data_IF_834318687315
#
_entry.id   IF_834318687315
#
_cell.length_a   1.000
_cell.length_b   1.000
_cell.length_c   1.000
_cell.angle_alpha   90.00
_cell.angle_beta   90.00
_cell.angle_gamma   90.00
#
_symmetry.space_group_name_H-M   'P 1'
#
loop_
_entity.id
_entity.type
_entity.pdbx_description
1 polymer ?
#
# COMPACT_ATOMS: atom_id res chain seq x y z
N UNK A 1 -7.29 -10.81 -23.63
CA UNK A 1 -6.45 -10.61 -22.88
C UNK A 1 -6.01 -9.38 -22.79
N UNK A 2 -6.28 -8.26 -21.53
CA UNK A 2 -5.63 -7.24 -20.97
C UNK A 2 -4.49 -7.16 -20.69
N UNK A 3 -2.94 -6.54 -21.27
CA UNK A 3 -2.38 -6.40 -20.52
C UNK A 3 -2.55 -6.10 -19.03
N UNK A 4 -1.84 -6.04 -18.23
CA UNK A 4 -1.99 -5.90 -16.86
C UNK A 4 -1.95 -4.27 -16.82
N UNK A 5 -0.80 -3.81 -17.52
CA UNK A 5 -0.58 -2.07 -17.75
C UNK A 5 -1.91 -1.30 -18.46
N UNK A 6 -2.67 -2.29 -19.20
CA UNK A 6 -3.72 -1.63 -19.92
C UNK A 6 -4.96 -1.75 -18.17
N UNK A 7 -5.23 -2.72 -17.94
CA UNK A 7 -6.15 -2.77 -16.67
C UNK A 7 -6.09 -1.82 -15.21
N UNK A 8 -4.75 -1.74 -15.07
CA UNK A 8 -4.18 -0.44 -14.02
C UNK A 8 -4.82 0.77 -14.75
N UNK A 9 -4.06 0.97 -15.90
CA UNK A 9 -4.28 2.18 -17.05
C UNK A 9 -5.82 2.65 -17.09
N UNK A 10 -6.69 1.53 -17.11
CA UNK A 10 -8.10 1.63 -17.42
C UNK A 10 -8.85 1.87 -16.41
N UNK A 11 -8.24 1.32 -14.83
CA UNK A 11 -8.64 1.70 -13.99
C UNK A 11 -8.28 2.78 -13.47
N UNK A 12 -6.96 3.76 -13.28
CA UNK A 12 -6.89 5.15 -13.31
C UNK A 12 -7.41 5.78 -14.24
N UNK A 13 -8.05 5.96 -15.34
CA UNK A 13 -8.86 6.19 -15.96
C UNK A 13 -10.07 6.73 -15.80
N UNK A 14 -10.99 5.36 -14.85
CA UNK A 14 -12.41 5.10 -14.84
C UNK A 14 -12.17 6.24 -13.24
N UNK A 15 -11.45 5.74 -12.59
CA UNK A 15 -11.58 6.56 -11.19
C UNK A 15 -9.89 7.25 -10.25
N UNK A 16 -10.27 8.33 -11.18
CA UNK A 16 -8.88 9.09 -11.47
C UNK A 16 -9.01 10.37 -10.22
N UNK A 17 -10.34 10.70 -10.35
CA UNK A 17 -10.81 11.49 -9.51
C UNK A 17 -11.06 11.20 -8.15
N UNK A 18 -11.77 10.22 -7.81
CA UNK A 18 -12.07 9.29 -7.15
C UNK A 18 -10.68 8.82 -6.00
N UNK A 19 -9.95 8.70 -6.84
CA UNK A 19 -8.64 7.67 -5.75
C UNK A 19 -7.37 8.87 -5.49
N UNK A 20 -8.53 10.35 -6.05
CA UNK A 20 -7.29 11.74 -5.97
C UNK A 20 -8.50 12.07 -4.31
N UNK A 21 -9.54 12.15 -4.42
CA UNK A 21 -10.27 12.31 -3.85
C UNK A 21 -10.27 11.65 -2.24
N UNK A 22 -9.75 10.28 -2.48
CA UNK A 22 -9.75 9.55 -1.04
C UNK A 22 -8.24 9.91 -0.40
N UNK A 23 -7.42 10.10 -1.32
CA UNK A 23 -6.31 10.35 -0.80
C UNK A 23 -6.59 11.37 -0.11
N UNK A 24 -7.12 12.70 -0.95
CA UNK A 24 -7.47 13.70 -0.25
C UNK A 24 -8.12 13.81 1.33
N UNK A 25 -9.03 13.34 1.40
CA UNK A 25 -9.88 12.68 2.68
C UNK A 25 -9.09 12.07 3.95
N UNK A 26 -8.33 11.01 3.32
CA UNK A 26 -7.50 10.22 4.28
C UNK A 26 -6.80 11.17 4.74
N UNK A 27 -5.46 12.23 4.15
CA UNK A 27 -4.66 13.09 4.44
C UNK A 27 -5.60 14.00 5.87
N UNK A 28 -6.29 14.75 5.14
CA UNK A 28 -7.79 15.27 6.10
C UNK A 28 -7.58 14.77 7.12
N UNK A 29 -7.97 13.67 7.49
CA UNK A 29 -7.86 12.62 8.33
C UNK A 29 -7.15 12.37 9.60
N UNK A 30 -5.48 12.20 8.71
CA UNK A 30 -4.65 12.16 9.25
C UNK A 30 -3.95 13.34 10.38
N UNK A 31 -4.30 14.26 9.37
CA UNK A 31 -3.85 15.63 10.24
C UNK A 31 -4.50 16.05 11.34
N UNK A 32 -6.23 15.21 11.19
CA UNK A 32 -7.04 15.69 12.40
C UNK A 32 -6.57 14.95 13.69
N UNK A 33 -5.94 13.74 13.70
CA UNK A 33 -5.87 12.50 14.23
C UNK A 33 -4.59 13.01 14.57
N UNK A 34 -3.09 13.66 14.37
CA UNK A 34 -2.23 13.98 14.57
C UNK A 34 -2.62 15.10 15.46
N UNK A 35 -3.04 16.65 15.18
CA UNK A 35 -3.68 17.58 16.09
C UNK A 35 -4.09 17.32 17.35
N UNK A 36 -5.10 16.02 17.27
CA UNK A 36 -5.62 15.62 18.08
C UNK A 36 -4.70 15.11 19.74
N UNK A 37 -3.49 14.66 18.80
CA UNK A 37 -2.30 14.35 19.94
C UNK A 37 -1.73 15.76 20.17
N UNK A 38 -2.19 16.84 20.11
CA UNK A 38 -1.67 17.81 20.22
C UNK A 38 0.28 18.23 20.05
N UNK A 39 0.24 18.21 18.50
CA UNK A 39 1.53 18.09 18.04
C UNK A 39 0.54 19.15 16.66
N UNK A 40 1.63 20.54 17.26
CA UNK A 40 1.24 21.45 16.24
C UNK A 40 2.36 21.20 14.98
N UNK A 41 2.31 20.96 14.15
CA UNK A 41 2.16 20.84 12.92
C UNK A 41 2.46 21.79 12.17
N UNK A 42 2.33 22.66 12.53
CA UNK A 42 2.54 24.31 11.63
C UNK A 42 4.39 24.64 12.09
N UNK A 43 4.75 24.24 13.76
CA UNK A 43 6.25 24.69 13.69
C UNK A 43 7.31 24.38 12.26
N UNK A 44 7.87 24.70 12.89
CA UNK A 44 9.13 25.16 11.81
C UNK A 44 10.28 24.36 12.49
N UNK A 45 10.42 22.91 11.94
CA UNK A 45 11.51 21.84 12.59
C UNK A 45 12.98 21.99 13.06
N UNK A 46 12.97 23.53 12.34
CA UNK A 46 14.58 24.19 12.96
C UNK A 46 14.39 24.46 14.06
N UNK A 47 13.15 24.86 14.60
CA UNK A 47 13.13 26.08 15.50
C UNK A 47 13.32 24.50 16.81
N UNK A 48 13.05 23.36 16.50
CA UNK A 48 12.86 22.65 17.76
C UNK A 48 14.12 22.29 18.02
N UNK A 49 14.23 22.20 19.59
CA UNK A 49 15.56 21.05 19.72
C UNK A 49 15.34 19.80 19.34
N UNK A 50 16.28 19.14 18.44
CA UNK A 50 16.62 17.97 17.51
C UNK A 50 15.86 16.91 18.38
N UNK A 51 15.84 16.64 19.88
CA UNK A 51 15.06 15.95 20.44
C UNK A 51 13.55 16.35 20.73
N UNK A 52 13.03 16.96 20.42
CA UNK A 52 11.71 17.63 19.94
C UNK A 52 11.20 17.34 18.78
N UNK A 53 11.70 17.64 17.88
CA UNK A 53 11.50 17.14 16.50
C UNK A 53 11.42 16.06 16.05
N UNK A 54 12.39 15.25 16.57
CA UNK A 54 12.81 13.65 16.16
C UNK A 54 11.53 13.11 16.83
N UNK A 55 11.17 13.35 18.23
CA UNK A 55 9.79 12.60 18.71
C UNK A 55 8.87 13.01 18.12
N UNK A 56 8.36 14.38 17.25
CA UNK A 56 7.24 14.64 16.63
C UNK A 56 7.31 13.94 15.70
N UNK A 57 8.17 13.84 15.16
CA UNK A 57 8.24 13.07 13.46
C UNK A 57 7.90 11.19 13.88
N UNK A 58 8.50 11.02 15.36
CA UNK A 58 8.43 9.44 15.06
C UNK A 58 6.76 9.35 15.36
N UNK A 59 6.01 10.60 16.65
CA UNK A 59 4.28 10.49 16.50
C UNK A 59 4.28 10.67 15.55
N UNK A 60 4.51 11.20 14.42
CA UNK A 60 3.07 11.47 13.11
C UNK A 60 3.35 10.17 12.34
N UNK A 61 4.63 9.80 12.31
CA UNK A 61 4.64 8.45 12.01
C UNK A 61 3.59 7.09 12.54
N UNK A 62 4.03 6.98 13.90
CA UNK A 62 2.89 6.48 14.45
C UNK A 62 1.78 6.84 14.38
N UNK A 63 1.45 7.53 14.83
CA UNK A 63 0.15 8.14 13.95
C UNK A 63 -1.02 7.94 12.63
N UNK A 64 0.33 8.01 11.32
CA UNK A 64 0.00 7.16 10.19
C UNK A 64 -0.12 6.04 10.31
N UNK A 65 0.33 5.21 11.22
CA UNK A 65 0.82 3.50 10.97
C UNK A 65 -0.51 3.03 11.34
N UNK A 66 -1.08 3.62 12.87
CA UNK A 66 -2.22 3.88 13.82
C UNK A 66 -3.36 4.04 12.74
N UNK A 67 -3.46 4.71 11.85
CA UNK A 67 -4.48 5.18 11.14
C UNK A 67 -4.75 4.12 10.09
N UNK A 68 -3.98 3.59 9.56
CA UNK A 68 -3.91 2.44 8.54
C UNK A 68 -4.17 1.64 9.39
N UNK A 69 -3.42 0.73 10.39
CA UNK A 69 -4.12 -0.50 11.22
C UNK A 69 -5.44 -0.26 11.60
N UNK A 70 -6.45 0.87 12.10
CA UNK A 70 -7.45 1.23 12.31
C UNK A 70 -8.50 0.78 10.85
N UNK A 71 -7.86 1.83 9.70
CA UNK A 71 -8.73 1.11 8.56
C UNK A 71 -8.78 -0.23 8.37
N UNK A 72 -8.00 -1.41 8.87
CA UNK A 72 -7.62 -2.93 8.78
C UNK A 72 -6.31 -3.15 7.90
N UNK A 73 -5.42 -2.46 7.53
CA UNK A 73 -4.10 -2.60 7.05
C UNK A 73 -3.61 -3.50 7.87
N UNK A 74 -2.68 -4.89 7.54
CA UNK A 74 -2.34 -5.35 8.41
C UNK A 74 -0.84 -4.97 9.07
N UNK A 75 -0.59 -4.90 10.11
CA UNK A 75 0.69 -4.80 10.72
C UNK A 75 1.88 -4.72 10.19
N UNK A 76 1.90 -6.43 9.70
CA UNK A 76 3.04 -7.03 9.02
C UNK A 76 3.15 -6.12 7.41
N UNK A 77 2.40 -5.81 7.14
CA UNK A 77 2.44 -5.05 5.69
C UNK A 77 2.71 -3.66 5.93
N UNK A 78 2.70 -2.80 7.35
CA UNK A 78 3.69 -1.71 7.44
C UNK A 78 5.41 -1.83 8.17
N UNK A 79 6.06 -0.75 7.42
CA UNK A 79 7.20 -0.50 7.58
C UNK A 79 7.35 0.06 9.38
N UNK A 80 8.51 -0.41 9.95
CA UNK A 80 8.97 0.23 11.50
C UNK A 80 8.79 1.90 11.17
N UNK A 81 8.38 1.75 12.78
CA UNK A 81 8.47 3.49 12.59
C UNK A 81 10.07 3.74 12.44
N UNK A 82 10.85 3.29 13.19
CA UNK A 82 12.37 4.07 13.29
C UNK A 82 13.05 3.38 11.60
N UNK A 83 12.82 3.40 10.38
CA UNK A 83 12.58 2.48 9.49
C UNK A 83 12.21 3.74 8.30
N UNK A 84 10.91 3.88 8.88
CA UNK A 84 10.25 5.19 8.10
C UNK A 84 11.13 6.43 8.00
N UNK A 85 11.25 6.94 9.76
CA UNK A 85 12.17 7.95 9.79
C UNK A 85 13.75 7.78 9.33
N UNK A 86 14.13 6.86 9.65
CA UNK A 86 15.89 6.98 8.43
C UNK A 86 15.20 7.25 7.01
N UNK A 87 14.42 6.26 6.13
CA UNK A 87 14.27 6.75 4.97
C UNK A 87 13.84 8.24 4.93
N UNK A 88 12.19 8.64 5.22
CA UNK A 88 11.53 9.77 4.59
C UNK A 88 11.85 10.57 5.49
N UNK A 89 12.61 10.57 6.91
CA UNK A 89 12.83 12.06 7.69
C UNK A 89 14.60 11.92 7.38
N UNK A 90 15.71 11.57 7.91
CA UNK A 90 17.02 11.68 8.01
C UNK A 90 17.40 12.03 6.77
N UNK A 91 17.40 11.09 5.41
CA UNK A 91 17.93 11.68 4.34
C UNK A 91 17.29 12.83 3.63
N UNK A 92 16.24 12.76 3.74
CA UNK A 92 15.59 13.95 3.42
C UNK A 92 15.35 15.06 3.80
N UNK A 93 16.13 15.62 5.23
CA UNK A 93 15.61 16.56 6.42
C UNK A 93 15.55 17.60 5.60
N UNK A 94 16.49 17.88 4.86
CA UNK A 94 16.75 19.83 3.97
C UNK A 94 15.51 19.88 3.54
N UNK A 95 14.28 18.81 3.06
CA UNK A 95 13.44 19.44 2.04
C UNK A 95 11.70 19.33 2.86
N UNK A 96 11.93 19.57 3.99
CA UNK A 96 10.68 19.44 5.31
C UNK A 96 11.13 21.30 6.27
N UNK A 97 10.23 21.99 5.75
CA UNK A 97 10.17 23.32 6.51
C UNK A 97 9.33 23.34 8.14
N UNK A 98 8.55 22.13 8.26
CA UNK A 98 7.53 22.32 9.27
C UNK A 98 7.28 20.58 9.28
N UNK A 99 6.33 20.16 10.10
CA UNK A 99 5.68 18.73 10.54
C UNK A 99 4.74 18.48 9.67
N UNK A 100 3.69 19.36 9.29
CA UNK A 100 2.59 19.19 8.02
C UNK A 100 3.72 18.98 6.52
N UNK A 101 4.65 19.22 6.56
CA UNK A 101 5.27 19.43 5.20
C UNK A 101 6.17 17.96 4.91
N UNK A 102 6.60 17.45 6.35
CA UNK A 102 7.01 16.35 6.08
C UNK A 102 5.49 14.86 6.18
N UNK A 103 4.46 15.24 6.98
CA UNK A 103 3.20 14.43 6.63
C UNK A 103 2.98 14.43 5.07
N UNK A 104 2.79 16.03 3.82
CA UNK A 104 2.02 16.07 2.94
C UNK A 104 3.33 15.50 2.16
N UNK A 105 4.74 15.40 2.25
CA UNK A 105 5.49 15.56 0.84
C UNK A 105 6.44 14.23 1.79
N UNK A 106 6.90 14.14 2.38
CA UNK A 106 7.94 12.81 3.35
C UNK A 106 6.87 11.55 3.52
N UNK A 107 5.81 11.53 3.61
CA UNK A 107 5.29 10.31 4.05
C UNK A 107 3.79 10.18 2.90
N UNK A 108 4.32 10.86 1.93
CA UNK A 108 2.93 11.06 0.82
C UNK A 108 3.20 9.70 -0.20
N UNK A 109 4.17 9.19 -0.74
CA UNK A 109 4.33 8.02 -1.19
C UNK A 109 3.86 6.57 -0.37
N UNK A 110 4.67 6.63 0.94
CA UNK A 110 3.82 5.55 1.80
C UNK A 110 2.73 5.31 1.90
N UNK A 111 1.59 7.07 2.33
CA UNK A 111 0.35 6.92 2.60
C UNK A 111 -0.44 6.25 1.34
N UNK A 112 -0.21 6.92 -0.32
CA UNK A 112 -0.57 6.81 -1.43
C UNK A 112 -0.22 5.53 -1.81
N UNK A 113 1.09 4.59 -1.68
CA UNK A 113 1.05 3.08 -1.54
C UNK A 113 0.07 2.54 -1.12
N UNK A 114 0.02 2.68 0.20
CA UNK A 114 -0.93 1.32 1.23
C UNK A 114 -2.44 1.81 0.25
N UNK A 115 -2.88 3.17 0.18
CA UNK A 115 -4.28 3.45 -0.09
C UNK A 115 -4.68 3.19 -1.46
N UNK A 116 -4.08 3.16 -2.58
CA UNK A 116 -3.53 2.39 -3.72
C UNK A 116 -3.97 0.77 -3.65
N UNK A 117 -2.96 0.07 -2.99
CA UNK A 117 -3.30 -1.23 -2.50
C UNK A 117 -4.55 -1.51 -1.73
N UNK A 118 -5.25 -1.13 -1.37
CA UNK A 118 -6.59 -1.49 -0.88
C UNK A 118 -7.13 -1.23 -1.94
N UNK A 119 -7.38 -0.72 -2.77
CA UNK A 119 -8.20 -0.76 -4.44
C UNK A 119 -7.77 -1.70 -5.13
N UNK A 120 -6.65 -2.19 -5.12
CA UNK A 120 -6.17 -3.64 -5.35
C UNK A 120 -6.54 -4.50 -5.25
N UNK A 121 -6.18 -4.64 -3.65
CA UNK A 121 -6.97 -5.85 -2.73
C UNK A 121 -8.69 -6.14 -3.05
N UNK A 122 -9.34 -5.44 -3.10
CA UNK A 122 -10.53 -4.97 -3.39
C UNK A 122 -11.33 -5.82 -4.81
N UNK A 123 -10.06 -5.07 -6.02
CA UNK A 123 -10.52 -5.94 -7.04
C UNK A 123 -10.18 -7.28 -7.25
N UNK A 124 -9.30 -7.65 -6.44
CA UNK A 124 -8.82 -9.48 -6.23
C UNK A 124 -10.02 -10.15 -4.92
N UNK A 125 -10.68 -9.65 -4.80
CA UNK A 125 -11.43 -9.75 -3.49
C UNK A 125 -10.61 -10.77 -2.22
N UNK A 126 -9.57 -9.81 -2.05
CA UNK A 126 -8.35 -10.64 -0.77
C UNK A 126 -8.96 -9.65 0.22
N UNK A 127 -9.53 -8.76 0.51
CA UNK A 127 -10.04 -7.99 1.49
C UNK A 127 -11.20 -7.13 1.33
N UNK A 128 -11.95 -7.42 1.25
CA UNK A 128 -13.15 -6.00 1.32
C UNK A 128 -13.96 -5.15 2.50
N UNK A 129 -13.34 -6.14 3.64
CA UNK A 129 -13.19 -5.25 5.16
C UNK A 129 -12.63 -3.90 5.25
N UNK A 130 -11.51 -3.85 4.57
CA UNK A 130 -10.70 -2.51 4.71
C UNK A 130 -11.49 -1.50 4.27
N UNK A 131 -12.30 -1.78 2.74
CA UNK A 131 -13.33 -0.81 2.14
C UNK A 131 -14.44 -0.49 2.81
N UNK A 132 -14.88 -1.34 3.65
CA UNK A 132 -16.35 -1.33 4.38
C UNK A 132 -15.66 -0.60 5.38
N UNK A 133 -14.24 -0.46 6.56
CA UNK A 133 -14.02 0.40 7.39
C UNK A 133 -13.72 1.95 6.94
N UNK A 134 -13.60 1.81 5.64
CA UNK A 134 -13.26 3.15 4.77
C UNK A 134 -14.19 3.67 5.30
N UNK A 135 -15.40 3.23 4.55
CA UNK A 135 -17.12 4.05 4.51
C UNK A 135 -17.47 3.81 5.88
N UNK A 136 -16.86 3.22 7.34
CA UNK A 136 -17.49 3.50 8.07
C UNK A 136 -16.85 4.45 8.91
N UNK A 137 -15.51 4.78 8.58
CA UNK A 137 -14.96 6.26 9.30
C UNK A 137 -15.75 7.42 8.02
N UNK A 138 -16.33 7.28 7.19
CA UNK A 138 -16.95 8.48 6.42
C UNK A 138 -15.33 8.91 5.56
N UNK A 139 -14.24 7.84 5.44
CA UNK A 139 -12.87 7.82 4.59
C UNK A 139 -13.19 7.60 3.27
N UNK A 140 -14.30 6.95 2.41
CA UNK A 140 -14.16 7.03 1.00
C UNK A 140 -15.73 7.71 0.25
N UNK A 141 -14.80 8.18 -0.83
CA UNK A 141 -15.78 9.44 -1.74
C UNK A 141 -16.96 8.68 -1.84
N UNK A 142 -18.15 9.51 -2.49
CA UNK A 142 -19.54 9.17 -2.64
C UNK A 142 -19.12 8.61 -4.35
N UNK A 143 -19.94 7.68 -4.02
CA UNK A 143 -19.91 6.52 -4.69
C UNK A 143 -18.65 6.04 -5.27
N UNK A 144 -17.64 6.25 -4.73
CA UNK A 144 -16.15 5.33 -4.97
C UNK A 144 -16.87 4.05 -5.22
N UNK A 145 -17.17 3.13 -3.70
CA UNK A 145 -17.96 1.44 -4.17
C UNK A 145 -18.57 1.16 -5.08
N UNK A 146 -19.40 1.84 -5.77
CA UNK A 146 -19.82 2.05 -6.65
C UNK A 146 -19.49 1.89 -8.00
N UNK A 147 -18.76 2.38 -8.28
CA UNK A 147 -17.44 2.81 -9.63
C UNK A 147 -16.55 1.73 -9.74
N UNK A 148 -16.01 1.35 -8.59
CA UNK A 148 -14.93 0.52 -8.52
C UNK A 148 -15.71 -1.13 -8.81
N UNK A 149 -17.26 -1.13 -8.09
CA UNK A 149 -17.73 -2.40 -8.27
C UNK A 149 -18.51 -2.56 -9.80
N UNK A 150 -18.89 -1.49 -10.56
CA UNK A 150 -19.07 -1.69 -11.92
C UNK A 150 -17.69 -1.60 -12.86
N UNK A 151 -16.44 -1.25 -12.46
CA UNK A 151 -15.22 -1.45 -12.87
C UNK A 151 -15.09 -2.84 -12.89
N UNK A 152 -14.66 -3.32 -11.79
CA UNK A 152 -14.95 -4.46 -11.35
C UNK A 152 -15.83 -5.82 -13.13
N UNK A 153 -17.16 -5.45 -12.55
CA UNK A 153 -17.88 -6.42 -13.41
C UNK A 153 -17.32 -6.33 -14.92
N UNK A 154 -17.21 -5.05 -15.46
CA UNK A 154 -16.92 -4.74 -16.73
C UNK A 154 -15.54 -5.19 -17.54
N UNK A 155 -14.49 -5.19 -16.21
CA UNK A 155 -13.14 -5.54 -17.02
C UNK A 155 -12.97 -7.09 -16.78
N UNK A 156 -13.75 -8.20 -16.27
CA UNK A 156 -14.03 -9.62 -16.35
C UNK A 156 -12.58 -10.07 -15.96
N UNK A 157 -11.70 -9.83 -14.85
CA UNK A 157 -10.20 -10.13 -14.47
C UNK A 157 -10.44 -11.48 -14.21
N UNK A 158 -9.27 -11.71 -15.46
CA UNK A 158 -9.70 -13.53 -15.35
C UNK A 158 -8.23 -13.66 -14.22
N UNK A 159 -7.85 -15.09 -13.48
CA UNK A 159 -7.47 -15.43 -12.78
C UNK A 159 -5.69 -14.95 -12.66
N UNK A 160 -5.62 -15.62 -14.08
CA UNK A 160 -3.79 -14.91 -14.24
C UNK A 160 -3.58 -13.46 -13.88
N UNK A 161 -4.41 -12.66 -14.15
CA UNK A 161 -4.33 -11.44 -14.43
C UNK A 161 -4.49 -11.06 -12.70
N UNK A 162 -4.95 -11.81 -11.84
CA UNK A 162 -5.51 -11.69 -10.27
C UNK A 162 -3.82 -11.68 -9.90
N UNK A 163 -3.44 -13.05 -10.43
CA UNK A 163 -1.99 -13.74 -9.62
C UNK A 163 -0.77 -12.39 -10.07
N UNK A 164 -1.24 -11.59 -10.95
CA UNK A 164 -0.31 -10.72 -11.63
C UNK A 164 -0.43 -9.50 -10.45
N UNK A 165 -1.58 -9.02 -10.42
CA UNK A 165 -1.96 -8.08 -10.21
C UNK A 165 -1.49 -8.11 -8.46
N UNK A 166 -1.01 -9.25 -7.07
CA UNK A 166 -0.39 -9.35 -6.56
C UNK A 166 0.65 -9.19 -6.29
N UNK A 167 1.40 -9.58 -6.92
CA UNK A 167 3.24 -9.52 -7.25
C UNK A 167 3.04 -7.87 -7.78
N UNK A 168 2.48 -7.37 -8.67
CA UNK A 168 2.12 -5.61 -8.74
C UNK A 168 1.95 -5.16 -7.46
N UNK A 169 1.40 -5.11 -6.53
CA UNK A 169 0.93 -5.18 -5.58
C UNK A 169 2.41 -4.39 -4.46
N UNK A 170 2.94 -6.05 -4.28
CA UNK A 170 3.92 -5.97 -3.13
C UNK A 170 5.29 -5.19 -4.26
N UNK A 171 5.65 -4.97 -5.42
CA UNK A 171 6.78 -4.45 -5.98
C UNK A 171 5.90 -3.01 -6.63
N UNK A 172 4.43 -2.68 -5.89
CA UNK A 172 4.19 -1.33 -6.75
C UNK A 172 4.78 0.13 -7.12
N UNK A 173 5.51 0.14 -5.82
CA UNK A 173 6.56 1.56 -6.07
C UNK A 173 7.39 1.15 -7.55
N UNK A 174 8.00 0.18 -7.74
CA UNK A 174 8.70 -0.10 -8.41
C UNK A 174 8.70 -0.11 -9.71
N UNK A 175 7.06 -0.15 -10.45
CA UNK A 175 6.20 -0.05 -11.27
C UNK A 175 5.58 1.32 -11.63
N UNK A 176 5.05 1.88 -10.20
CA UNK A 176 3.82 2.49 -10.56
C UNK A 176 4.07 3.71 -9.47
N UNK A 177 3.61 5.50 -9.69
CA UNK A 177 4.05 6.42 -8.97
C UNK A 177 2.51 6.39 -8.66
N UNK A 178 1.95 6.29 -7.29
CA UNK A 178 0.84 6.26 -6.71
C UNK A 178 0.18 7.24 -6.31
N UNK A 179 1.41 8.60 -5.55
CA UNK A 179 1.10 10.03 -5.82
C UNK A 179 0.68 10.36 -6.96
N UNK A 180 1.01 9.97 -8.32
CA UNK A 180 0.63 10.76 -9.40
C UNK A 180 0.01 9.78 -10.63
N UNK A 181 -0.20 9.13 -10.26
CA UNK A 181 -0.68 7.90 -10.62
C UNK A 181 -0.53 7.44 -12.15
N UNK A 182 0.44 7.31 -12.14
CA UNK A 182 1.59 6.94 -13.38
C UNK A 182 2.34 5.77 -13.66
N UNK A 183 2.64 5.21 -14.60
CA UNK A 183 3.70 4.45 -14.57
C UNK A 183 4.73 4.58 -14.78
N UNK A 184 6.20 4.13 -14.26
CA UNK A 184 7.43 4.77 -14.00
C UNK A 184 8.18 3.89 -15.35
N UNK A 185 7.66 2.98 -15.93
CA UNK A 185 8.43 2.11 -16.34
C UNK A 185 7.53 2.11 -18.14
N UNK A 186 7.94 1.91 -19.43
CA UNK A 186 7.18 1.78 -20.39
C UNK A 186 6.94 0.37 -20.61
N UNK A 187 7.44 -0.59 -20.28
CA UNK A 187 6.99 -2.07 -20.46
C UNK A 187 6.85 -3.04 -18.93
N UNK A 188 6.30 -3.33 -18.27
CA UNK A 188 5.74 -4.00 -17.48
C UNK A 188 6.35 -5.60 -17.99
N UNK A 189 7.16 -5.66 -17.11
CA UNK A 189 8.21 -7.08 -17.35
C UNK A 189 7.49 -7.49 -15.63
N UNK A 190 6.86 -8.33 -15.44
CA UNK A 190 6.26 -8.82 -14.18
C UNK A 190 6.95 -10.06 -14.37
N UNK A 191 8.01 -10.41 -14.08
CA UNK A 191 8.33 -12.18 -13.82
C UNK A 191 7.65 -13.11 -12.91
N UNK A 192 6.15 -13.58 -13.17
CA UNK A 192 6.41 -14.69 -12.17
C UNK A 192 6.75 -15.67 -12.03
N UNK A 193 7.16 -15.80 -10.58
CA UNK A 193 7.89 -17.12 -10.16
C UNK A 193 6.98 -18.28 -10.05
N UNK A 194 7.29 -18.72 -11.51
CA UNK A 194 6.23 -19.62 -11.91
C UNK A 194 8.17 -20.54 -11.11
N UNK A 195 7.78 -21.10 -10.00
CA UNK A 195 8.41 -22.61 -9.36
C UNK A 195 8.45 -23.59 -10.71
N UNK A 196 8.95 -23.61 -11.53
CA UNK A 196 9.18 -24.70 -12.24
C UNK A 196 9.92 -25.72 -11.23
N UNK A 197 9.26 -25.67 -10.27
CA UNK A 197 9.51 -27.50 -9.93
C UNK A 197 9.43 -28.22 -10.64
N UNK A 198 10.74 -28.84 -10.91
CA UNK A 198 10.90 -29.76 -12.29
C UNK A 198 9.88 -30.81 -11.86
N UNK A 199 9.94 -32.23 -12.65
CA UNK A 199 8.84 -33.28 -12.81
C UNK A 199 9.96 -33.95 -11.60
N UNK A 200 11.13 -33.93 -11.87
CA UNK A 200 12.58 -34.51 -11.01
C UNK A 200 12.45 -34.24 -9.37
N UNK A 201 12.10 -32.63 -8.89
CA UNK A 201 11.89 -31.98 -8.21
C UNK A 201 10.65 -32.66 -7.28
N UNK A 202 9.29 -33.18 -7.76
CA UNK A 202 8.63 -33.55 -7.51
C UNK A 202 8.43 -34.79 -7.23
N UNK A 203 9.16 -35.57 -8.04
CA UNK A 203 9.74 -37.04 -7.83
C UNK A 203 10.32 -37.29 -6.33
N UNK A 204 11.47 -36.28 -6.25
CA UNK A 204 11.76 -36.49 -5.32
C UNK A 204 11.51 -36.30 -4.12
N UNK A 205 10.99 -35.58 -3.89
CA UNK A 205 9.85 -35.14 -2.62
C UNK A 205 8.78 -36.31 -2.10
N UNK A 206 8.32 -36.64 -3.28
CA UNK A 206 7.41 -37.84 -2.84
C UNK A 206 8.15 -39.02 -2.85
N UNK A 207 9.39 -39.20 -3.13
CA UNK A 207 10.30 -40.42 -2.96
C UNK A 207 10.90 -40.01 -1.45
N UNK A 208 11.03 -39.24 -1.15
CA UNK A 208 11.73 -38.69 0.24
C UNK A 208 10.69 -38.81 1.31
N UNK A 209 9.58 -38.32 1.35
CA UNK A 209 8.37 -38.17 1.72
C UNK A 209 7.86 -40.16 1.76
N UNK A 210 8.06 -41.18 1.17
CA UNK A 210 8.03 -42.71 0.88
C UNK A 210 8.72 -42.86 2.03
N UNK A 211 10.06 -42.72 2.45
CA UNK A 211 11.19 -43.03 2.81
C UNK A 211 11.07 -42.65 4.25
N UNK A 212 10.49 -41.63 4.91
CA UNK A 212 10.32 -41.10 5.98
C UNK A 212 8.90 -41.81 6.33
N UNK A 213 8.14 -42.19 5.94
CA UNK A 213 7.28 -43.05 6.44
C UNK A 213 7.60 -44.76 6.32
N UNK A 214 8.54 -45.29 5.48
CA UNK A 214 8.96 -46.57 5.74
C UNK A 214 10.53 -46.60 7.18
N UNK A 215 10.91 -45.33 7.33
CA UNK A 215 11.66 -45.39 8.84
C UNK A 215 10.43 -45.01 9.90
N UNK A 216 9.63 -44.48 9.57
CA UNK A 216 8.62 -44.35 10.77
C UNK A 216 8.03 -45.85 11.33
N UNK A 217 7.74 -46.89 10.12
CA UNK A 217 7.17 -47.91 10.50
C UNK A 217 8.12 -49.37 10.92
N UNK A 218 9.47 -49.12 11.05
CA UNK A 218 10.80 -50.29 11.27
C UNK A 218 11.28 -49.81 12.99
#
# INVERSE_FOLDING_TARGET
MEDLKTLISNLVNVLKDEIKELYKIYESYLTDLILSKNINISINIDTCIEKDATNNILFIIAATNSALITIGVPKSKLTADHNLYQEFYEQNKSQFTNFLSFLQVGLKDYINKHLFTIILDYLMESDYKIIENLDLFDLLPHDFRNKLNRFKNTSNIAEKEINLLEIFSSDLLTYFNPSNLTFKVEHLQIEAQVESLSEEDILKELQEARQDNIEAIA
#
